data_IF_110099097184
#
_entry.id   IF_110099097184
#
_cell.length_a   1.000
_cell.length_b   1.000
_cell.length_c   1.000
_cell.angle_alpha   90.00
_cell.angle_beta   90.00
_cell.angle_gamma   90.00
#
_symmetry.space_group_name_H-M   'P 1'
#
loop_
_entity.id
_entity.type
_entity.pdbx_description
1 polymer ?
#
# COMPACT_ATOMS: atom_id res chain seq x y z
N UNK A 1 -1.31 -9.27 -23.66
CA UNK A 1 -1.94 -10.63 -22.50
C UNK A 1 -2.14 -9.70 -21.39
N UNK A 2 -3.31 -9.17 -20.97
CA UNK A 2 -3.62 -8.26 -20.08
C UNK A 2 -3.75 -9.17 -18.37
N UNK A 3 -2.96 -8.73 -17.52
CA UNK A 3 -2.93 -9.47 -16.23
C UNK A 3 -4.12 -8.77 -16.06
N UNK A 4 -5.47 -9.66 -15.72
CA UNK A 4 -6.19 -9.53 -15.27
C UNK A 4 -6.20 -10.02 -13.88
N UNK A 5 -5.09 -8.85 -13.00
CA UNK A 5 -5.60 -9.38 -11.52
C UNK A 5 -6.04 -8.93 -10.58
N UNK A 6 -6.85 -10.08 -10.56
CA UNK A 6 -8.03 -10.64 -9.35
C UNK A 6 -7.65 -9.30 -8.28
N UNK A 7 -8.88 -8.76 -8.50
CA UNK A 7 -9.76 -7.81 -7.43
C UNK A 7 -8.46 -7.00 -5.93
N UNK A 8 -7.90 -6.49 -6.64
CA UNK A 8 -7.35 -5.03 -5.60
C UNK A 8 -8.65 -4.42 -5.39
N UNK A 9 -9.08 -4.56 -4.24
CA UNK A 9 -10.38 -3.86 -3.81
C UNK A 9 -10.03 -2.04 -3.76
N UNK A 10 -9.00 -1.76 -3.36
CA UNK A 10 -8.21 0.02 -3.18
C UNK A 10 -6.85 -0.06 -3.37
N UNK A 11 -6.53 1.15 -3.75
CA UNK A 11 -4.86 1.42 -4.47
C UNK A 11 -4.55 2.86 -4.07
N UNK A 12 -3.64 3.02 -3.48
CA UNK A 12 -3.50 4.27 -3.25
C UNK A 12 -1.33 4.03 -3.39
N UNK A 13 -1.51 5.69 -4.40
CA UNK A 13 0.27 5.51 -4.35
C UNK A 13 0.38 6.65 -3.80
N UNK A 14 1.67 7.00 -3.57
CA UNK A 14 2.43 7.74 -2.72
C UNK A 14 2.48 8.80 -3.48
N UNK A 15 3.07 9.85 -3.43
CA UNK A 15 2.91 11.06 -3.78
C UNK A 15 4.24 11.66 -4.51
N UNK A 16 5.43 11.03 -4.23
CA UNK A 16 6.59 10.25 -4.54
C UNK A 16 6.62 9.28 -5.69
N UNK A 17 5.44 8.96 -6.06
CA UNK A 17 5.30 7.37 -6.93
C UNK A 17 5.68 6.78 -6.53
N UNK A 18 7.01 6.41 -5.62
CA UNK A 18 8.30 5.41 -5.43
C UNK A 18 7.57 4.02 -4.81
N UNK A 19 5.94 4.04 -4.37
CA UNK A 19 5.40 3.53 -3.20
C UNK A 19 4.08 3.41 -3.88
N UNK A 20 3.74 2.34 -3.24
CA UNK A 20 1.81 1.95 -3.42
C UNK A 20 1.30 1.24 -2.14
N UNK A 21 0.38 1.57 -1.56
CA UNK A 21 -0.57 0.62 -0.85
C UNK A 21 -1.48 -0.34 -1.37
N UNK A 22 -1.61 -1.22 -1.49
CA UNK A 22 -2.77 -1.92 -2.03
C UNK A 22 -3.37 -3.11 -1.31
N UNK A 23 -4.65 -3.65 -1.34
CA UNK A 23 -5.24 -4.16 -1.00
C UNK A 23 -5.55 -5.93 -1.56
N UNK A 24 -5.07 -7.00 -1.41
CA UNK A 24 -4.84 -7.91 -1.64
C UNK A 24 -5.08 -9.16 -0.72
N UNK A 25 -6.39 -10.09 -0.89
CA UNK A 25 -6.61 -11.16 -0.40
C UNK A 25 -7.29 -10.88 1.09
N UNK A 26 -7.84 -9.23 1.43
CA UNK A 26 -7.59 -8.98 2.91
C UNK A 26 -7.06 -8.44 3.78
N UNK A 27 -5.34 -8.20 2.56
CA UNK A 27 -4.99 -7.83 3.87
C UNK A 27 -3.98 -6.09 2.95
N UNK A 28 -3.51 -5.24 3.40
CA UNK A 28 -2.70 -4.36 3.12
C UNK A 28 -1.96 -4.43 2.63
N UNK A 29 -0.63 -3.88 1.83
CA UNK A 29 0.35 -4.11 1.27
C UNK A 29 0.83 -3.52 0.72
N UNK A 30 2.29 -2.89 0.86
CA UNK A 30 2.92 -1.79 0.62
C UNK A 30 3.94 -2.23 -0.64
N UNK A 31 3.80 -2.15 -1.66
CA UNK A 31 4.71 -2.29 -2.73
C UNK A 31 5.44 -0.72 -2.76
N UNK A 32 6.60 -1.44 -2.73
CA UNK A 32 8.39 -0.56 -3.27
C UNK A 32 8.30 -0.78 -4.40
N UNK A 33 7.89 0.53 -5.90
CA UNK A 33 8.44 0.33 -7.26
C UNK A 33 9.74 0.23 -7.77
N UNK A 34 10.31 0.41 -7.07
CA UNK A 34 11.92 0.56 -6.99
C UNK A 34 12.84 -0.51 -6.87
N UNK A 35 12.38 -0.93 -5.62
CA UNK A 35 13.04 -2.14 -5.33
C UNK A 35 12.51 -3.80 -5.33
N UNK A 36 10.80 -3.45 -5.69
CA UNK A 36 9.91 -4.35 -5.71
C UNK A 36 9.63 -4.73 -4.08
N UNK A 37 10.12 -4.37 -3.16
CA UNK A 37 9.63 -5.57 -2.42
C UNK A 37 8.11 -5.42 -1.75
N UNK A 38 7.64 -6.22 -0.82
CA UNK A 38 6.03 -5.97 -0.68
C UNK A 38 6.29 -6.49 1.00
N UNK A 39 5.80 -5.20 1.39
CA UNK A 39 5.98 -5.36 3.21
C UNK A 39 4.38 -5.31 3.55
N UNK A 40 3.76 -6.28 4.46
CA UNK A 40 2.87 -5.82 5.01
C UNK A 40 2.21 -4.90 5.92
N UNK A 41 1.39 -4.19 5.44
CA UNK A 41 1.01 -3.00 6.63
C UNK A 41 -0.10 -3.38 7.70
N UNK A 42 -1.06 -4.78 7.19
CA UNK A 42 -1.76 -4.95 7.81
C UNK A 42 -2.99 -5.66 7.48
N UNK A 43 -3.87 -6.10 8.16
CA UNK A 43 -5.69 -6.86 7.84
C UNK A 43 -6.45 -6.00 8.04
N UNK A 44 -6.42 -4.87 8.49
CA UNK A 44 -7.53 -3.80 8.70
C UNK A 44 -6.72 -2.29 8.71
N UNK A 45 -7.44 -1.40 7.61
CA UNK A 45 -6.78 0.08 7.85
C UNK A 45 -6.53 0.94 9.12
N UNK A 46 -6.88 -0.18 10.28
CA UNK A 46 -6.28 0.84 11.38
C UNK A 46 -4.66 0.56 11.82
N UNK A 47 -4.85 -1.22 11.29
CA UNK A 47 -2.85 -1.52 11.26
C UNK A 47 -2.38 -0.97 10.45
N UNK A 48 -3.15 -0.78 8.77
CA UNK A 48 -2.41 -0.10 8.00
C UNK A 48 -1.57 1.26 8.13
N UNK A 49 -2.21 2.20 8.62
CA UNK A 49 -1.95 3.23 9.07
C UNK A 49 -0.98 3.41 10.26
N UNK A 50 -1.17 2.35 11.14
CA UNK A 50 -0.42 2.45 12.32
C UNK A 50 0.97 1.96 11.74
N UNK A 51 1.15 0.98 10.85
CA UNK A 51 2.66 0.71 10.37
C UNK A 51 2.83 1.71 9.19
N UNK A 52 2.41 2.45 8.45
CA UNK A 52 2.82 3.50 7.38
C UNK A 52 2.97 4.80 8.30
N UNK A 53 2.74 5.17 9.91
CA UNK A 53 3.11 5.88 10.66
C UNK A 53 4.40 5.62 11.43
N UNK A 54 4.51 4.76 11.85
CA UNK A 54 5.86 3.78 12.67
C UNK A 54 6.91 4.37 11.34
N UNK A 55 6.65 3.45 10.03
CA UNK A 55 7.40 3.55 9.30
C UNK A 55 7.78 5.13 8.53
N UNK A 56 6.79 6.41 8.92
CA UNK A 56 7.41 7.97 9.34
C UNK A 56 6.86 7.48 7.39
N UNK A 57 5.95 6.96 6.88
CA UNK A 57 5.67 7.16 5.53
C UNK A 57 4.05 7.84 5.38
N UNK A 58 3.87 7.77 6.42
CA UNK A 58 1.57 8.24 6.46
C UNK A 58 1.94 10.06 5.23
N UNK A 59 2.45 10.89 5.97
CA UNK A 59 2.58 11.85 5.24
C UNK A 59 2.90 12.02 3.65
N UNK A 60 3.60 10.62 3.20
CA UNK A 60 3.88 10.78 1.58
C UNK A 60 2.50 9.94 1.04
N UNK A 61 1.11 9.32 1.89
CA UNK A 61 0.28 9.04 1.17
C UNK A 61 -0.90 9.77 1.63
N UNK A 62 -1.13 11.28 1.14
CA UNK A 62 -1.96 11.79 0.91
C UNK A 62 -3.57 11.54 0.94
N UNK A 63 -3.37 10.84 -0.13
CA UNK A 63 -4.82 10.27 -0.50
C UNK A 63 -5.30 8.85 0.67
N UNK A 64 -4.41 8.80 1.61
CA UNK A 64 -4.49 7.67 2.78
C UNK A 64 -4.58 8.03 4.01
N UNK A 65 -5.37 9.22 3.81
CA UNK A 65 -5.80 9.85 5.34
C UNK A 65 -7.25 9.91 5.51
#
# INVERSE_FOLDING_TARGET
MAIIMSDFTGFWYSDDMEEQVAVADGEFLLLHTNTRKVEKLGTTFAEAKETLTVLGKIDNFSDFL
#
